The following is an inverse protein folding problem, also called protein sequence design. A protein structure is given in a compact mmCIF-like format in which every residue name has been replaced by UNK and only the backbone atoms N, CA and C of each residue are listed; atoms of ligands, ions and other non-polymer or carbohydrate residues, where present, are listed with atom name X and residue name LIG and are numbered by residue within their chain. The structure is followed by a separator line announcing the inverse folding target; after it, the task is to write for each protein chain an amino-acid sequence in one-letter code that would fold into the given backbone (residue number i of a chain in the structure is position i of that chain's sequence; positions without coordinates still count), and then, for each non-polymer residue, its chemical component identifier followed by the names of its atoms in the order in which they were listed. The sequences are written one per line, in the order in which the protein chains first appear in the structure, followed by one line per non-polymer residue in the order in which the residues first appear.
data_IF_866069634322
#
_entry.id   IF_866069634322
#
_cell.length_a   1.000
_cell.length_b   1.000
_cell.length_c   1.000
_cell.angle_alpha   90.00
_cell.angle_beta   90.00
_cell.angle_gamma   90.00
#
_symmetry.space_group_name_H-M   'P 1'
#
loop_
_entity.id
_entity.type
_entity.pdbx_description
1 polymer ?
#
# COMPACT_ATOMS: atom_id res chain seq x y z
N UNK A 1 -7.79 9.93 -24.54
CA UNK A 1 -7.30 9.92 -26.46
C UNK A 1 -6.01 9.19 -26.38
N UNK A 2 -6.10 7.77 -25.78
CA UNK A 2 -5.04 7.21 -26.00
C UNK A 2 -4.80 6.45 -27.17
N UNK A 3 -3.45 6.38 -28.01
CA UNK A 3 -2.98 5.66 -29.05
C UNK A 3 -4.16 5.77 -30.34
N UNK A 4 -4.91 5.57 -30.54
CA UNK A 4 -5.78 5.69 -31.60
C UNK A 4 -6.26 4.42 -32.34
N UNK A 5 -5.96 3.19 -30.99
CA UNK A 5 -5.88 1.41 -31.49
C UNK A 5 -7.52 1.05 -30.69
N UNK A 6 -8.33 2.08 -30.59
CA UNK A 6 -9.54 1.51 -30.76
C UNK A 6 -10.12 0.44 -31.46
N UNK A 7 -9.84 0.56 -33.18
CA UNK A 7 -10.20 -0.16 -33.92
C UNK A 7 -9.53 -1.39 -33.67
N UNK A 8 -8.77 -1.81 -33.20
CA UNK A 8 -7.95 -3.27 -32.48
C UNK A 8 -8.27 -3.73 -31.16
N UNK A 9 -9.22 -3.09 -30.54
CA UNK A 9 -9.15 -3.29 -28.75
C UNK A 9 -10.86 -3.62 -28.88
N UNK A 10 -11.40 -5.01 -29.01
CA UNK A 10 -12.74 -5.06 -28.76
C UNK A 10 -13.30 -5.00 -27.77
N UNK A 11 -14.18 -4.52 -27.54
CA UNK A 11 -14.70 -4.29 -26.17
C UNK A 11 -15.43 -5.89 -25.53
N UNK A 12 -15.36 -6.87 -26.24
CA UNK A 12 -15.80 -8.06 -26.16
C UNK A 12 -14.21 -8.84 -25.21
N UNK A 13 -13.44 -8.05 -25.25
CA UNK A 13 -12.31 -8.77 -25.04
C UNK A 13 -11.78 -8.73 -23.60
N UNK A 14 -12.56 -7.47 -23.23
CA UNK A 14 -12.74 -6.87 -21.31
C UNK A 14 -14.07 -7.74 -21.16
N UNK A 15 -13.43 -8.35 -19.72
CA UNK A 15 -14.17 -9.40 -18.90
C UNK A 15 -15.36 -7.79 -18.46
N UNK A 16 -14.68 -7.06 -18.27
CA UNK A 16 -15.73 -6.21 -17.25
C UNK A 16 -14.77 -4.71 -17.66
N UNK A 17 -16.02 -3.57 -17.53
CA UNK A 17 -15.80 -2.25 -17.66
C UNK A 17 -14.84 -2.09 -16.99
N UNK A 18 -13.51 -1.22 -17.38
CA UNK A 18 -12.38 -0.66 -16.80
C UNK A 18 -12.90 0.48 -15.74
N UNK A 19 -13.68 0.81 -15.61
CA UNK A 19 -14.39 2.05 -15.05
C UNK A 19 -15.08 1.74 -13.99
N UNK A 20 -16.14 1.63 -14.66
CA UNK A 20 -17.52 1.46 -13.84
C UNK A 20 -17.64 0.06 -13.68
N UNK A 21 -17.47 -0.83 -13.95
CA UNK A 21 -17.28 -2.60 -13.74
C UNK A 21 -16.82 -3.08 -12.43
N UNK A 22 -17.30 -4.07 -11.75
CA UNK A 22 -16.93 -4.92 -10.30
C UNK A 22 -15.88 -5.20 -10.36
N UNK A 23 -14.68 -4.97 -8.93
CA UNK A 23 -13.64 -5.95 -9.33
C UNK A 23 -13.73 -6.70 -7.86
N UNK A 24 -13.63 -8.23 -8.31
CA UNK A 24 -14.18 -8.87 -7.50
C UNK A 24 -12.93 -9.29 -6.39
N UNK A 25 -11.80 -9.10 -7.39
CA UNK A 25 -10.75 -9.82 -6.37
C UNK A 25 -9.90 -8.85 -5.74
N UNK A 26 -9.33 -8.80 -4.44
CA UNK A 26 -8.77 -7.84 -3.26
C UNK A 26 -7.09 -7.20 -4.45
N UNK A 27 -6.67 -9.01 -5.14
CA UNK A 27 -5.40 -8.22 -5.86
C UNK A 27 -5.95 -7.04 -6.85
N UNK A 28 -7.03 -8.04 -7.44
CA UNK A 28 -7.62 -6.46 -8.75
C UNK A 28 -7.54 -5.41 -8.50
N UNK A 29 -8.61 -5.52 -7.27
CA UNK A 29 -8.73 -3.97 -6.32
C UNK A 29 -7.35 -2.99 -6.16
N UNK A 30 -6.44 -3.88 -5.55
CA UNK A 30 -5.22 -2.91 -5.11
C UNK A 30 -4.24 -2.64 -6.37
N UNK A 31 -4.31 -3.47 -7.42
CA UNK A 31 -3.84 -3.15 -8.83
C UNK A 31 -4.47 -2.22 -9.74
N UNK A 32 -5.59 -1.88 -9.63
CA UNK A 32 -6.00 -1.13 -9.69
C UNK A 32 -6.18 0.67 -9.27
N UNK A 33 -5.95 0.41 -8.01
CA UNK A 33 -5.33 1.83 -6.99
C UNK A 33 -4.06 2.33 -7.59
N UNK A 34 -3.39 1.16 -7.24
CA UNK A 34 -1.76 1.44 -7.53
C UNK A 34 -1.53 2.13 -8.57
N UNK A 35 -2.12 1.42 -9.69
CA UNK A 35 -1.68 2.07 -11.11
C UNK A 35 -2.32 3.25 -11.74
N UNK A 36 -3.89 3.68 -10.87
CA UNK A 36 -4.25 5.07 -11.12
C UNK A 36 -3.70 6.08 -10.41
N UNK A 37 -3.07 5.86 -8.83
CA UNK A 37 -2.45 6.37 -8.39
C UNK A 37 -1.07 6.70 -9.13
N UNK A 38 -0.13 6.11 -9.43
CA UNK A 38 1.11 6.02 -10.32
C UNK A 38 1.38 6.65 -11.23
N UNK A 39 -0.27 6.77 -11.88
CA UNK A 39 -0.29 7.83 -13.02
C UNK A 39 -0.40 9.34 -12.66
N UNK A 40 -1.36 9.56 -11.57
CA UNK A 40 -1.78 10.83 -11.04
C UNK A 40 0.11 10.83 -10.49
N UNK A 41 0.54 10.36 -10.17
CA UNK A 41 1.97 10.72 -9.55
C UNK A 41 3.05 11.03 -10.67
N UNK A 42 2.99 10.76 -11.48
CA UNK A 42 4.11 10.82 -12.33
C UNK A 42 3.20 12.35 -13.01
N UNK A 43 1.82 12.38 -13.66
CA UNK A 43 1.24 13.63 -14.05
C UNK A 43 1.78 15.11 -12.85
N UNK A 44 1.81 14.78 -11.95
CA UNK A 44 1.90 15.75 -10.90
C UNK A 44 3.29 16.30 -10.56
N UNK A 45 4.24 15.11 -11.12
CA UNK A 45 5.71 15.21 -10.46
C UNK A 45 6.47 16.05 -11.89
N UNK A 46 7.46 16.66 -11.55
CA UNK A 46 8.39 17.50 -12.96
C UNK A 46 9.79 16.38 -13.31
N UNK A 47 10.00 16.82 -14.06
CA UNK A 47 10.69 15.78 -15.45
C UNK A 47 12.30 15.36 -14.33
N UNK A 48 12.41 16.57 -13.25
CA UNK A 48 13.56 16.56 -12.64
C UNK A 48 13.19 15.73 -11.49
N UNK A 49 12.28 15.63 -11.01
CA UNK A 49 11.59 15.28 -9.55
C UNK A 49 11.96 13.41 -10.15
N UNK A 50 11.05 13.31 -11.29
CA UNK A 50 11.28 11.45 -11.79
C UNK A 50 12.56 11.41 -11.96
N UNK A 51 13.26 12.14 -12.68
CA UNK A 51 14.83 11.97 -12.34
C UNK A 51 15.29 11.41 -11.33
N UNK A 52 14.94 11.98 -9.94
CA UNK A 52 15.55 11.80 -9.02
C UNK A 52 15.65 10.88 -8.26
N UNK A 53 13.81 10.08 -7.80
CA UNK A 53 13.42 9.40 -7.63
C UNK A 53 13.46 7.79 -8.27
N UNK A 54 13.40 7.96 -9.81
CA UNK A 54 13.62 6.33 -10.11
C UNK A 54 15.26 6.70 -11.06
N UNK A 55 15.85 7.90 -10.59
CA UNK A 55 17.44 7.52 -10.61
C UNK A 55 18.09 5.94 -11.10
N UNK A 56 17.66 5.00 -10.09
CA UNK A 56 17.88 4.02 -9.87
C UNK A 56 18.17 2.81 -11.43
N UNK A 57 16.51 3.18 -11.46
CA UNK A 57 15.78 2.11 -12.79
C UNK A 57 16.21 2.74 -13.51
N UNK A 58 16.19 4.12 -14.16
CA UNK A 58 16.75 4.69 -15.21
C UNK A 58 17.78 4.36 -15.94
N UNK A 59 18.88 4.24 -14.83
CA UNK A 59 20.39 4.11 -15.08
C UNK A 59 20.44 2.74 -15.16
N UNK A 60 19.60 1.86 -14.82
CA UNK A 60 19.68 0.60 -15.45
C UNK A 60 19.32 0.50 -16.51
N UNK A 61 18.23 1.12 -17.25
CA UNK A 61 17.57 0.98 -18.48
C UNK A 61 18.75 0.88 -19.31
N UNK A 62 18.97 2.28 -19.24
CA UNK A 62 19.82 2.92 -19.92
C UNK A 62 21.53 2.41 -20.07
N UNK A 63 21.93 1.52 -19.79
CA UNK A 63 23.48 1.18 -18.99
C UNK A 63 23.96 0.99 -20.52
N UNK A 64 23.37 0.39 -21.13
CA UNK A 64 23.84 0.15 -22.48
C UNK A 64 23.83 0.31 -23.60
N UNK A 65 23.15 1.87 -23.20
CA UNK A 65 22.28 2.41 -24.86
C UNK A 65 23.79 3.85 -24.81
N UNK A 66 24.30 3.84 -26.22
CA UNK A 66 25.57 4.68 -26.76
C UNK A 66 25.32 6.08 -25.93
N UNK A 67 24.08 6.47 -25.72
CA UNK A 67 23.58 7.50 -25.54
C UNK A 67 22.52 7.87 -24.61
N UNK A 68 23.52 7.08 -23.00
CA UNK A 68 22.38 6.76 -21.75
C UNK A 68 21.74 8.53 -21.65
N UNK A 69 22.15 9.91 -21.60
CA UNK A 69 21.39 11.40 -21.17
C UNK A 69 20.05 10.89 -21.85
N UNK A 70 20.28 11.06 -23.54
CA UNK A 70 19.02 11.23 -24.44
C UNK A 70 18.27 9.68 -23.97
N UNK A 71 18.66 8.66 -23.72
CA UNK A 71 17.55 7.32 -23.85
C UNK A 71 16.94 7.84 -22.22
N UNK A 72 17.94 8.25 -21.51
CA UNK A 72 17.39 8.57 -19.90
C UNK A 72 16.08 9.26 -20.32
N UNK A 73 16.18 11.23 -20.43
CA UNK A 73 15.60 12.00 -20.57
C UNK A 73 14.24 11.36 -21.59
N UNK A 74 14.62 10.59 -22.80
CA UNK A 74 13.18 9.34 -23.25
C UNK A 74 12.49 8.90 -22.41
N UNK A 75 13.28 8.19 -21.73
CA UNK A 75 12.07 7.68 -20.62
C UNK A 75 11.57 8.34 -19.72
N UNK A 76 11.93 9.38 -19.30
CA UNK A 76 11.27 10.48 -18.22
C UNK A 76 10.26 11.06 -19.34
N UNK A 77 10.26 11.85 -20.10
CA UNK A 77 9.41 12.38 -21.16
C UNK A 77 7.88 11.11 -21.25
N UNK A 78 8.20 9.43 -21.72
CA UNK A 78 7.45 8.94 -21.71
C UNK A 78 6.55 9.08 -20.71
N UNK A 79 7.24 8.60 -19.15
CA UNK A 79 6.16 8.31 -18.30
C UNK A 79 4.97 10.07 -17.49
N UNK A 80 6.06 10.95 -17.85
CA UNK A 80 5.18 12.23 -17.75
C UNK A 80 4.09 12.19 -18.92
N UNK A 81 4.26 11.86 -20.13
CA UNK A 81 3.34 11.76 -20.77
C UNK A 81 2.20 10.76 -20.66
N UNK A 82 2.51 9.54 -20.37
CA UNK A 82 1.97 8.30 -19.58
C UNK A 82 1.10 9.07 -18.35
N UNK A 83 1.52 9.40 -17.60
CA UNK A 83 0.80 10.37 -16.44
C UNK A 83 0.01 11.05 -16.66
N UNK A 84 0.16 12.24 -17.81
CA UNK A 84 -0.74 13.20 -18.32
C UNK A 84 -2.17 12.56 -18.78
N UNK A 85 -1.99 10.96 -19.44
CA UNK A 85 -3.08 10.88 -20.87
C UNK A 85 -3.78 9.83 -19.29
N UNK A 86 -3.32 9.32 -18.39
CA UNK A 86 -3.94 8.76 -17.28
C UNK A 86 -5.06 9.81 -16.56
N UNK A 87 -4.46 10.93 -16.20
CA UNK A 87 -4.71 11.71 -15.52
C UNK A 87 -5.74 12.24 -15.98
N UNK A 88 -6.00 12.68 -17.19
CA UNK A 88 -6.86 13.09 -18.25
C UNK A 88 -8.08 11.88 -18.95
N UNK A 89 -7.56 10.52 -18.64
CA UNK A 89 -8.93 10.20 -19.18
C UNK A 89 -9.25 9.81 -17.67
N UNK A 90 -9.10 9.76 -16.63
CA UNK A 90 -9.88 9.47 -15.51
C UNK A 90 -10.76 10.87 -14.92
N UNK A 91 -9.81 12.37 -15.26
CA UNK A 91 -11.37 13.08 -15.53
C UNK A 91 -12.37 13.25 -16.49
N UNK A 92 -12.08 12.67 -17.87
CA UNK A 92 -13.11 12.64 -18.76
C UNK A 92 -13.97 11.53 -17.94
N UNK A 93 -13.41 10.51 -17.45
CA UNK A 93 -14.49 9.20 -16.97
C UNK A 93 -15.41 9.73 -15.38
N UNK A 94 -14.53 10.62 -14.87
CA UNK A 94 -15.17 11.26 -13.73
C UNK A 94 -16.52 12.06 -14.12
N UNK A 95 -16.14 12.73 -15.77
CA UNK A 95 -16.91 13.97 -15.92
C UNK A 95 -17.72 12.61 -16.50
N UNK A 96 -17.69 11.46 -17.22
CA UNK A 96 -19.13 10.74 -18.01
C UNK A 96 -19.78 10.46 -17.09
N UNK A 97 -19.59 10.04 -15.49
CA UNK A 97 -20.27 9.26 -14.52
C UNK A 97 -20.53 10.17 -13.69
N UNK A 98 -20.50 11.30 -13.75
CA UNK A 98 -20.52 12.20 -12.15
C UNK A 98 -21.84 12.33 -11.67
N UNK A 99 -22.41 11.99 -12.75
CA UNK A 99 -24.35 11.26 -12.20
C UNK A 99 -24.67 10.00 -11.52
N UNK A 100 -23.85 9.25 -11.71
CA UNK A 100 -23.72 7.67 -11.41
C UNK A 100 -23.16 7.89 -9.78
N UNK A 101 -21.59 8.78 -9.63
CA UNK A 101 -21.11 9.36 -8.39
C UNK A 101 -22.08 9.62 -7.52
N UNK A 102 -22.50 10.92 -7.89
CA UNK A 102 -23.57 12.13 -6.55
C UNK A 102 -24.59 11.02 -6.01
N UNK A 103 -25.32 10.18 -7.32
CA UNK A 103 -26.56 9.41 -7.02
C UNK A 103 -25.73 8.48 -5.80
N UNK A 104 -24.55 7.63 -5.77
CA UNK A 104 -23.90 6.79 -4.78
C UNK A 104 -24.21 5.41 -5.85
N UNK A 105 -24.42 5.32 -7.30
CA UNK A 105 -25.07 3.94 -8.33
C UNK A 105 -24.02 3.51 -8.48
N UNK A 106 -23.21 4.14 -8.80
CA UNK A 106 -21.78 3.46 -9.50
C UNK A 106 -21.17 2.04 -8.12
N UNK A 107 -20.58 1.51 -8.93
CA UNK A 107 -20.24 -0.08 -7.88
C UNK A 107 -18.59 0.01 -6.76
N UNK A 108 -18.89 0.23 -5.76
CA UNK A 108 -17.95 0.21 -4.96
C UNK A 108 -16.50 -0.27 -5.24
N UNK A 109 -16.45 -1.51 -5.67
CA UNK A 109 -15.68 -2.09 -6.14
C UNK A 109 -14.73 -1.58 -7.28
N UNK A 110 -15.46 -0.94 -8.54
CA UNK A 110 -15.22 0.02 -9.61
C UNK A 110 -14.09 1.07 -9.52
N UNK A 111 -12.82 1.02 -10.57
CA UNK A 111 -12.07 1.63 -10.20
C UNK A 111 -12.38 3.41 -10.06
N UNK A 112 -13.26 3.68 -10.38
CA UNK A 112 -13.88 5.22 -10.66
C UNK A 112 -14.29 5.81 -8.71
N UNK A 113 -15.03 4.17 -8.12
CA UNK A 113 -15.17 4.39 -6.91
C UNK A 113 -13.92 4.58 -5.96
N UNK A 114 -13.08 3.48 -6.64
CA UNK A 114 -11.89 3.50 -5.46
C UNK A 114 -10.77 4.75 -6.02
N UNK A 115 -10.45 4.51 -6.89
CA UNK A 115 -9.63 6.15 -7.01
C UNK A 115 -10.44 7.88 -6.59
N UNK A 116 -11.56 7.64 -6.66
CA UNK A 116 -12.35 9.12 -5.99
C UNK A 116 -12.67 9.19 -4.57
N UNK A 117 -13.45 7.25 -4.00
CA UNK A 117 -13.62 7.85 -2.85
C UNK A 117 -12.73 7.76 -1.23
N UNK A 118 -11.60 8.08 -2.27
CA UNK A 118 -10.36 7.90 -1.00
C UNK A 118 -10.42 6.69 -0.10
N UNK A 119 -11.42 5.74 -0.21
CA UNK A 119 -11.40 4.24 0.60
C UNK A 119 -10.75 3.42 0.50
N UNK A 120 -9.20 3.60 -0.61
CA UNK A 120 -7.91 3.25 -0.38
C UNK A 120 -6.96 3.70 0.39
N UNK A 121 -7.07 4.96 0.67
CA UNK A 121 -6.57 5.61 1.88
C UNK A 121 -7.30 5.30 3.26
N UNK A 122 -8.61 5.27 3.40
CA UNK A 122 -9.44 4.38 4.58
C UNK A 122 -9.20 3.29 4.59
N UNK A 123 -8.70 2.51 3.48
CA UNK A 123 -8.17 1.09 4.00
C UNK A 123 -6.99 0.94 4.64
N UNK A 124 -6.11 2.19 4.67
CA UNK A 124 -4.86 2.06 5.95
C UNK A 124 -5.71 2.15 7.11
N UNK A 125 -6.92 2.09 7.51
CA UNK A 125 -7.34 2.52 8.80
C UNK A 125 -9.09 1.99 8.57
N UNK A 126 -9.50 0.53 8.19
CA UNK A 126 -10.62 -0.01 8.78
C UNK A 126 -10.85 -0.23 10.00
N UNK A 127 -11.52 0.24 11.57
CA UNK A 127 -11.76 -0.16 12.31
C UNK A 127 -13.44 -0.93 11.51
N UNK A 128 -13.60 -1.56 12.44
CA UNK A 128 -15.12 -2.25 12.07
C UNK A 128 -16.34 -1.36 11.92
N UNK A 129 -17.07 -1.27 11.46
CA UNK A 129 -18.45 0.00 11.00
C UNK A 129 -19.31 -0.84 12.00
N UNK A 130 -20.07 0.00 13.10
CA UNK A 130 -21.05 -0.10 12.99
C UNK A 130 -22.18 1.63 12.25
N UNK A 131 -23.53 0.90 12.57
CA UNK A 131 -23.99 1.75 11.83
C UNK A 131 -24.41 2.47 10.80
N UNK A 132 -25.37 2.11 9.72
CA UNK A 132 -25.76 2.89 8.32
C UNK A 132 -26.91 3.81 9.12
N UNK A 133 -27.31 4.90 8.93
CA UNK A 133 -28.03 5.33 9.51
C UNK A 133 -28.75 5.66 7.47
N UNK A 134 -29.95 5.37 7.44
CA UNK A 134 -30.97 5.38 6.33
C UNK A 134 -32.19 7.06 6.60
N UNK A 135 -31.38 7.79 5.40
CA UNK A 135 -32.71 8.75 5.37
C UNK A 135 -32.97 8.44 4.14
N UNK A 136 -34.41 8.93 4.32
CA UNK A 136 -35.43 8.93 2.66
C UNK A 136 -34.69 10.61 1.66
N UNK A 137 -34.59 10.05 0.67
CA UNK A 137 -34.02 10.72 -0.51
C UNK A 137 -35.41 11.75 -0.87
N UNK A 138 -35.16 12.99 -1.47
CA UNK A 138 -36.37 13.32 -2.04
C UNK A 138 -35.98 13.82 -3.50
N UNK A 139 -36.22 13.90 -4.70
CA UNK A 139 -36.05 14.33 -5.47
C UNK A 139 -35.81 15.36 -5.99
N UNK A 140 -34.53 15.71 -6.64
CA UNK A 140 -33.85 16.69 -7.10
C UNK A 140 -34.34 17.03 -8.52
N UNK A 141 -34.89 18.35 -8.69
CA UNK A 141 -35.19 18.61 -10.02
C UNK A 141 -34.06 19.08 -11.04
N UNK A 142 -34.23 18.95 -12.38
CA UNK A 142 -33.19 18.63 -13.33
C UNK A 142 -32.70 19.63 -13.35
N UNK A 143 -32.81 21.09 -12.97
CA UNK A 143 -32.39 22.70 -13.44
C UNK A 143 -31.67 22.29 -12.59
N UNK A 144 -30.99 21.93 -11.16
CA UNK A 144 -30.08 22.53 -10.32
C UNK A 144 -28.19 21.60 -10.78
N UNK A 145 -28.77 20.31 -11.57
CA UNK A 145 -27.56 20.01 -12.10
C UNK A 145 -26.52 20.70 -12.62
N UNK A 146 -26.06 21.65 -13.83
CA UNK A 146 -25.74 22.55 -13.91
C UNK A 146 -24.72 23.20 -12.70
N UNK A 147 -25.48 24.03 -12.08
CA UNK A 147 -24.62 24.79 -11.06
C UNK A 147 -23.96 24.00 -10.18
N UNK A 148 -24.54 22.99 -9.69
CA UNK A 148 -23.82 21.52 -8.84
C UNK A 148 -22.37 21.10 -9.41
N UNK A 149 -22.42 20.72 -10.70
CA UNK A 149 -20.92 20.62 -11.58
C UNK A 149 -19.71 21.73 -11.34
N UNK A 150 -20.43 23.04 -11.69
CA UNK A 150 -19.53 23.98 -11.77
C UNK A 150 -18.97 24.26 -10.30
N UNK A 151 -19.75 24.45 -9.53
CA UNK A 151 -19.59 24.03 -7.48
C UNK A 151 -18.57 22.98 -7.51
N UNK A 152 -18.38 21.44 -7.75
CA UNK A 152 -17.39 20.35 -7.85
C UNK A 152 -16.24 20.90 -8.32
N UNK A 153 -16.47 21.29 -9.92
CA UNK A 153 -15.15 21.50 -10.51
C UNK A 153 -14.04 22.62 -9.45
N UNK A 154 -14.68 23.87 -8.98
CA UNK A 154 -14.07 24.88 -8.11
C UNK A 154 -13.67 24.66 -7.08
N UNK A 155 -14.76 23.68 -6.05
CA UNK A 155 -14.42 22.48 -4.60
C UNK A 155 -13.25 21.66 -5.18
N UNK A 156 -13.15 21.62 -6.32
CA UNK A 156 -11.87 20.36 -6.63
C UNK A 156 -10.86 20.77 -7.15
N UNK A 157 -10.81 22.38 -7.68
CA UNK A 157 -9.75 23.26 -8.14
C UNK A 157 -9.14 23.88 -6.97
N UNK A 158 -10.42 24.40 -5.84
CA UNK A 158 -9.84 24.84 -4.61
C UNK A 158 -8.76 23.63 -3.83
N UNK A 159 -9.66 22.86 -3.49
CA UNK A 159 -9.08 21.27 -3.11
C UNK A 159 -7.26 21.17 -3.40
N UNK A 160 -7.44 21.44 -4.80
CA UNK A 160 -6.04 20.76 -5.60
C UNK A 160 -4.87 22.16 -5.42
N UNK A 161 -5.33 22.90 -5.29
CA UNK A 161 -4.40 24.03 -5.10
C UNK A 161 -4.06 24.99 -3.76
N UNK A 162 -4.90 24.43 -2.76
CA UNK A 162 -4.86 24.15 -1.11
C UNK A 162 -3.30 23.55 -0.25
N UNK A 163 -2.92 22.38 -1.44
CA UNK A 163 -2.26 21.26 -1.29
C UNK A 163 -0.98 21.44 -2.22
N UNK A 164 -0.24 22.71 -3.00
CA UNK A 164 0.23 23.30 -4.17
C UNK A 164 1.29 23.69 -3.08
N UNK A 165 1.54 24.36 -1.49
CA UNK A 165 1.90 25.05 -0.58
C UNK A 165 2.91 24.38 0.30
N UNK A 166 2.79 23.14 0.28
CA UNK A 166 3.56 22.18 1.28
C UNK A 166 4.61 21.84 0.85
N UNK A 167 6.03 22.62 0.54
CA UNK A 167 7.16 22.26 0.36
C UNK A 167 7.70 21.42 0.95
N UNK A 168 8.35 20.11 1.11
CA UNK A 168 8.18 19.16 2.27
C UNK A 168 9.99 19.80 2.50
N UNK A 169 10.61 20.66 3.29
CA UNK A 169 12.01 20.38 3.27
C UNK A 169 12.71 18.42 3.35
N UNK A 170 13.58 18.59 2.68
CA UNK A 170 13.64 17.15 2.79
C UNK A 170 14.64 16.55 4.00
N UNK A 171 13.46 15.98 4.72
CA UNK A 171 14.08 14.97 5.79
C UNK A 171 14.71 14.14 5.27
N UNK A 172 16.31 14.16 5.26
CA UNK A 172 17.00 13.46 4.69
C UNK A 172 16.76 12.00 5.68
N UNK A 173 15.30 11.56 5.06
CA UNK A 173 14.91 9.78 5.46
C UNK A 173 16.21 8.93 5.53
N UNK A 174 16.74 8.49 6.60
CA UNK A 174 17.46 7.42 6.93
C UNK A 174 16.99 6.18 6.19
N UNK A 175 17.46 6.34 5.25
CA UNK A 175 16.87 4.48 4.10
C UNK A 175 16.61 3.32 5.24
N UNK A 176 15.43 3.02 5.74
CA UNK A 176 15.39 2.02 6.64
C UNK A 176 16.06 0.51 5.62
N UNK A 177 16.89 0.04 6.27
CA UNK A 177 17.64 -1.26 5.90
C UNK A 177 16.31 -2.38 5.27
N UNK A 178 15.52 -3.02 4.52
CA UNK A 178 15.26 -3.54 4.51
C UNK A 178 15.05 -4.78 5.05
N UNK A 179 13.73 -5.72 5.99
CA UNK A 179 14.45 -6.90 6.56
C UNK A 179 14.98 -8.02 5.61
N UNK A 180 16.28 -8.58 5.93
CA UNK A 180 16.89 -10.23 5.21
C UNK A 180 15.86 -10.94 5.46
N UNK A 181 16.14 -12.20 4.79
CA UNK A 181 15.07 -13.51 4.88
C UNK A 181 15.21 -13.93 6.50
N UNK A 182 16.25 -13.48 7.24
CA UNK A 182 16.24 -14.61 8.52
C UNK A 182 15.86 -13.32 9.17
N UNK A 183 15.79 -12.37 9.32
CA UNK A 183 14.31 -11.60 10.56
C UNK A 183 13.16 -11.22 9.74
N UNK A 184 12.32 -11.52 8.92
CA UNK A 184 11.42 -12.16 7.75
C UNK A 184 10.78 -13.17 8.34
N UNK A 185 11.49 -14.31 8.68
CA UNK A 185 11.36 -15.40 9.03
C UNK A 185 10.78 -15.35 10.86
N UNK A 186 11.53 -14.59 11.76
CA UNK A 186 11.69 -14.46 12.71
C UNK A 186 10.44 -13.47 13.23
N UNK A 187 10.10 -12.67 12.26
CA UNK A 187 9.03 -11.80 12.14
C UNK A 187 7.35 -12.81 12.62
N UNK A 188 7.53 -13.53 11.20
CA UNK A 188 6.57 -14.54 10.98
C UNK A 188 6.57 -15.12 12.68
N UNK A 189 7.25 -16.08 12.78
CA UNK A 189 7.28 -16.85 14.40
C UNK A 189 7.05 -16.36 15.38
N UNK A 190 6.86 -14.60 15.20
CA UNK A 190 6.35 -13.99 16.32
C UNK A 190 4.63 -13.20 16.23
N UNK A 191 4.92 -13.42 14.64
CA UNK A 191 3.15 -13.26 14.75
C UNK A 191 2.06 -14.17 14.65
N UNK A 192 3.25 -15.30 14.41
CA UNK A 192 2.25 -16.49 14.74
C UNK A 192 2.14 -16.98 16.56
N UNK A 193 3.07 -15.94 16.76
CA UNK A 193 3.17 -16.10 18.73
C UNK A 193 4.03 -18.01 19.23
N UNK A 194 4.64 -17.98 18.38
CA UNK A 194 5.46 -19.29 18.70
C UNK A 194 5.92 -19.32 19.72
N UNK A 195 6.29 -20.35 20.58
CA UNK A 195 7.02 -20.45 22.21
C UNK A 195 7.14 -21.62 22.04
N UNK A 196 8.72 -21.28 22.82
CA UNK A 196 9.98 -22.78 23.08
C UNK A 196 10.11 -23.64 21.90
N UNK A 197 9.85 -24.73 21.77
CA UNK A 197 10.29 -25.58 20.60
C UNK A 197 9.78 -25.47 19.57
N UNK A 198 8.48 -25.14 19.95
CA UNK A 198 7.46 -25.02 18.16
C UNK A 198 8.02 -23.48 17.50
N UNK A 199 8.61 -22.41 17.95
CA UNK A 199 8.99 -21.69 17.78
C UNK A 199 10.47 -22.14 16.88
N UNK A 200 11.87 -22.68 17.75
CA UNK A 200 12.73 -23.56 17.45
C UNK A 200 13.11 -24.09 15.68
N UNK A 201 11.99 -25.07 16.04
CA UNK A 201 11.66 -26.53 15.02
C UNK A 201 11.36 -25.22 14.01
N UNK A 202 10.11 -24.54 14.18
CA UNK A 202 10.05 -23.29 13.19
C UNK A 202 10.90 -22.86 11.94
N UNK A 203 12.34 -22.42 13.10
CA UNK A 203 12.98 -21.59 12.08
C UNK A 203 14.14 -22.31 11.86
N UNK A 204 14.19 -23.47 12.26
CA UNK A 204 15.16 -24.93 11.46
C UNK A 204 13.97 -25.10 10.55
N UNK A 205 12.62 -25.65 10.19
CA UNK A 205 12.05 -25.84 9.17
C UNK A 205 12.64 -24.98 8.01
N UNK A 206 12.81 -23.70 8.31
CA UNK A 206 12.84 -22.30 7.44
C UNK A 206 14.62 -21.96 7.17
N UNK A 207 15.45 -23.31 7.58
CA UNK A 207 16.89 -22.80 7.40
C UNK A 207 17.51 -22.03 7.95
N UNK A 208 16.61 -20.86 8.91
CA UNK A 208 17.46 -20.35 9.64
C UNK A 208 18.40 -20.62 10.60
N UNK A 209 19.91 -20.69 10.67
CA UNK A 209 21.21 -20.97 11.39
C UNK A 209 20.98 -19.55 12.14
N UNK A 210 20.90 -20.68 14.13
CA UNK A 210 21.52 -19.36 14.99
C UNK A 210 23.26 -18.33 14.66
N UNK A 211 22.68 -17.44 15.39
CA UNK A 211 24.10 -16.48 14.98
C UNK A 211 24.26 -16.17 16.38
N UNK A 212 25.39 -17.32 16.89
CA UNK A 212 25.84 -16.74 18.42
C UNK A 212 27.36 -16.39 18.58
N UNK A 213 28.06 -15.48 19.37
CA UNK A 213 29.25 -15.11 19.25
C UNK A 213 29.88 -15.99 19.88
N UNK A 214 29.70 -16.97 21.04
CA UNK A 214 30.75 -18.68 21.25
C UNK A 214 30.08 -19.58 20.83
N UNK A 215 31.31 -20.33 20.54
CA UNK A 215 31.07 -21.96 20.18
C UNK A 215 29.68 -22.42 20.74
N UNK A 216 28.86 -22.41 19.84
CA UNK A 216 27.49 -23.01 20.41
C UNK A 216 26.55 -23.73 19.44
N UNK A 217 24.98 -24.02 20.19
CA UNK A 217 24.48 -25.29 19.54
C UNK A 217 24.04 -25.32 17.72
N UNK A 218 24.47 -25.63 16.94
CA UNK A 218 24.19 -25.32 15.11
C UNK A 218 22.85 -25.66 14.91
N UNK A 219 22.05 -25.60 15.50
CA UNK A 219 20.21 -25.17 15.47
C UNK A 219 19.93 -24.87 16.74
N UNK A 220 18.86 -23.75 16.34
CA UNK A 220 17.68 -23.46 17.03
C UNK A 220 17.04 -24.79 18.37
N UNK A 221 16.53 -25.65 17.79
CA UNK A 221 15.81 -26.62 18.51
C UNK A 221 16.86 -27.19 19.50
N UNK A 222 18.52 -27.56 19.32
CA UNK A 222 19.23 -28.19 20.02
C UNK A 222 20.36 -26.85 21.02
N UNK A 223 19.65 -25.08 20.60
CA UNK A 223 20.24 -23.96 21.43
C UNK A 223 18.76 -24.42 22.40
N UNK A 224 18.04 -24.47 22.42
CA UNK A 224 16.91 -24.78 23.50
C UNK A 224 16.88 -25.98 24.21
N UNK A 225 16.78 -26.94 23.84
CA UNK A 225 17.39 -28.16 24.25
C UNK A 225 18.42 -28.49 25.71
N UNK A 226 19.41 -27.23 25.04
CA UNK A 226 20.63 -27.54 25.73
C UNK A 226 20.29 -26.79 27.15
N UNK A 227 19.50 -26.20 27.29
CA UNK A 227 18.93 -25.20 28.32
C UNK A 227 19.70 -23.63 28.80
N UNK A 228 20.10 -23.14 29.70
CA UNK A 228 21.01 -21.89 30.04
C UNK A 228 22.32 -22.64 29.64
N UNK A 229 23.38 -21.29 29.27
CA UNK A 229 22.52 -20.27 28.77
C UNK A 229 21.78 -19.92 27.11
N UNK A 230 21.57 -20.85 26.90
CA UNK A 230 21.33 -21.20 25.29
C UNK A 230 19.86 -20.65 24.87
N UNK A 231 18.58 -21.03 26.35
CA UNK A 231 17.21 -20.71 26.15
C UNK A 231 17.35 -19.01 26.00
N UNK A 232 18.19 -18.75 27.03
CA UNK A 232 17.84 -16.91 26.73
C UNK A 232 18.38 -16.26 26.01
N UNK A 233 19.38 -16.55 25.02
CA UNK A 233 20.35 -16.41 23.65
C UNK A 233 18.89 -15.72 22.60
N UNK A 234 17.80 -17.36 22.70
CA UNK A 234 16.82 -17.18 21.95
C UNK A 234 15.96 -16.71 22.38
N UNK A 235 15.89 -16.33 23.66
CA UNK A 235 14.41 -15.43 23.98
C UNK A 235 14.98 -13.92 23.91
N UNK A 236 16.70 -14.20 23.92
CA UNK A 236 16.52 -12.45 23.50
C UNK A 236 17.08 -12.09 22.12
N UNK A 237 17.18 -12.74 21.24
CA UNK A 237 17.17 -12.75 19.63
C UNK A 237 15.70 -12.12 19.37
N UNK A 238 14.65 -13.30 19.97
CA UNK A 238 13.16 -13.03 20.02
C UNK A 238 12.99 -12.04 20.21
N UNK A 239 13.02 -11.41 21.44
CA UNK A 239 13.50 -9.79 22.11
C UNK A 239 13.69 -8.39 21.42
N UNK A 240 14.60 -9.24 20.54
CA UNK A 240 15.71 -8.10 19.70
C UNK A 240 14.67 -8.04 18.59
N UNK A 241 14.51 -8.67 17.70
CA UNK A 241 13.77 -9.32 16.61
C UNK A 241 12.36 -8.10 16.37
N UNK A 242 11.18 -8.42 17.79
CA UNK A 242 9.99 -7.43 18.19
C UNK A 242 10.65 -6.43 18.19
N UNK A 243 11.42 -5.64 19.04
CA UNK A 243 11.60 -4.54 18.64
C UNK A 243 11.78 -3.84 16.90
N UNK A 244 12.63 -4.50 16.69
CA UNK A 244 13.08 -4.64 15.10
C UNK A 244 11.62 -4.51 14.01
N UNK A 245 11.02 -5.75 14.55
CA UNK A 245 9.66 -5.51 13.62
C UNK A 245 8.97 -4.45 13.95
N UNK A 246 8.71 -3.52 15.10
CA UNK A 246 8.04 -2.49 14.87
C UNK A 246 8.63 -1.83 14.43
N UNK A 247 9.62 -1.71 13.82
CA UNK A 247 9.74 -0.17 12.94
C UNK A 247 9.25 -0.60 11.82
N UNK A 248 8.96 -1.54 11.09
CA UNK A 248 8.55 -1.91 9.81
C UNK A 248 6.75 -1.30 9.67
N UNK A 249 6.25 -0.94 8.95
CA UNK A 249 5.28 -0.47 8.25
C UNK A 249 4.52 -1.94 7.66
N UNK A 250 3.38 -1.92 8.26
CA UNK A 250 2.39 -2.93 7.75
C UNK A 250 2.61 -3.28 5.93
N UNK A 251 2.65 -2.46 5.08
CA UNK A 251 3.06 -3.21 3.93
C UNK A 251 4.08 -3.32 3.60
N UNK A 252 5.37 -3.13 4.32
CA UNK A 252 6.84 -3.26 4.23
C UNK A 252 6.69 -4.84 4.78
N UNK A 253 5.96 -5.06 5.69
CA UNK A 253 6.17 -6.73 6.13
C UNK A 253 5.30 -7.46 5.36
N UNK A 254 4.21 -7.14 4.41
CA UNK A 254 3.00 -7.78 3.91
C UNK A 254 4.29 -8.45 2.80
N UNK A 255 4.78 -7.43 2.18
CA UNK A 255 5.83 -7.58 1.13
C UNK A 255 6.37 -8.63 1.13
N UNK A 256 7.51 -8.48 2.41
CA UNK A 256 8.35 -9.78 2.71
C UNK A 256 8.55 -10.86 2.96
N UNK A 257 6.86 -11.17 3.35
CA UNK A 257 6.21 -12.29 3.73
C UNK A 257 5.64 -13.22 2.42
N UNK A 258 5.56 -12.07 1.41
CA UNK A 258 5.23 -13.09 0.17
C UNK A 258 6.28 -13.32 -0.55
N UNK A 259 7.18 -12.38 -0.19
CA UNK A 259 8.43 -12.46 -0.95
C UNK A 259 9.57 -13.77 -0.42
N UNK A 260 9.50 -14.29 0.94
CA UNK A 260 9.98 -15.24 1.66
C UNK A 260 9.55 -16.30 2.34
N UNK A 261 8.13 -16.29 2.11
CA UNK A 261 7.38 -16.79 2.88
C UNK A 261 5.77 -17.05 2.46
N UNK A 262 6.20 -17.61 0.97
CA UNK A 262 4.96 -17.47 0.57
C UNK A 262 3.34 -18.85 0.78
N UNK A 263 4.29 -20.04 0.93
CA UNK A 263 3.70 -21.18 1.97
C UNK A 263 2.66 -20.52 3.35
N UNK A 264 3.45 -19.68 3.71
CA UNK A 264 2.57 -19.19 5.28
C UNK A 264 1.67 -18.48 4.99
N UNK A 265 2.09 -17.38 3.88
CA UNK A 265 1.74 -16.05 3.55
C UNK A 265 0.04 -15.77 4.06
N UNK A 266 -1.03 -16.63 3.93
CA UNK A 266 -2.20 -16.46 3.85
C UNK A 266 -2.68 -16.27 5.46
N UNK A 267 -1.97 -17.48 6.23
CA UNK A 267 -2.37 -17.29 7.40
C UNK A 267 -1.46 -16.21 8.76
N UNK A 268 -0.32 -15.41 7.64
CA UNK A 268 0.68 -14.29 8.52
C UNK A 268 -0.81 -12.57 7.86
N UNK A 269 -1.19 -13.47 6.76
CA UNK A 269 -1.72 -11.81 6.50
C UNK A 269 -3.24 -12.22 7.23
N UNK A 270 -3.84 -13.21 7.80
CA UNK A 270 -4.94 -12.72 8.49
C UNK A 270 -4.74 -12.38 10.01
N UNK A 271 -3.45 -12.95 10.73
CA UNK A 271 -3.04 -12.08 12.05
C UNK A 271 -2.26 -11.01 11.75
N UNK A 272 -1.98 -10.54 10.48
CA UNK A 272 -1.28 -8.85 10.40
C UNK A 272 -2.85 -8.20 10.82
N UNK A 273 -3.51 -8.49 9.83
CA UNK A 273 -4.83 -7.59 9.85
C UNK A 273 -5.39 -7.51 11.63
N UNK A 274 -5.76 -8.80 12.00
CA UNK A 274 -6.33 -8.81 13.17
C UNK A 274 -5.42 -7.91 14.14
N UNK A 275 -3.80 -7.95 14.14
CA UNK A 275 -3.69 -6.94 15.06
C UNK A 275 -3.60 -5.26 14.98
N UNK A 276 -3.37 -5.38 13.75
CA UNK A 276 -4.36 -3.48 13.60
C UNK A 276 -5.60 -2.96 14.39
N UNK A 277 -6.88 -3.86 14.80
CA UNK A 277 -7.68 -3.64 15.33
C UNK A 277 -7.72 -3.74 17.05
N UNK A 278 -6.78 -4.47 17.43
CA UNK A 278 -6.16 -4.35 19.23
C UNK A 278 -5.49 -2.33 19.55
N UNK A 279 -5.06 -2.56 18.45
CA UNK A 279 -4.90 -0.78 18.96
C UNK A 279 -5.77 0.18 19.19
N UNK A 280 -6.73 -0.06 18.33
CA UNK A 280 -7.78 0.68 18.22
C UNK A 280 -8.88 1.05 19.21
N UNK A 281 -8.72 -0.37 20.24
CA UNK A 281 -9.59 -0.37 21.37
C UNK A 281 -9.11 -0.01 21.96
N UNK A 282 -8.14 0.41 22.44
CA UNK A 282 -7.51 1.24 23.60
C UNK A 282 -8.16 2.18 23.65
N UNK A 283 -9.46 2.63 24.37
CA UNK A 283 -10.07 3.97 24.67
C UNK A 283 -8.96 4.68 25.43
N UNK A 284 -8.74 5.81 25.61
CA UNK A 284 -7.62 6.67 26.09
C UNK A 284 -8.20 6.27 27.92
N UNK A 285 -7.05 5.95 28.75
CA UNK A 285 -7.74 5.49 30.10
C UNK A 285 -8.29 6.98 30.37
N UNK A 286 -9.21 7.00 31.42
CA UNK A 286 -9.93 8.39 31.76
C UNK A 286 -8.89 8.83 32.98
N UNK A 287 -7.89 9.71 32.64
CA UNK A 287 -7.56 10.88 33.34
C UNK A 287 -8.24 10.92 35.17
N UNK A 288 -7.57 10.46 35.74
CA UNK A 288 -7.72 10.91 37.18
C UNK A 288 -7.96 11.56 37.53
N UNK A 289 -9.47 12.59 38.36
CA UNK A 289 -9.40 13.70 38.92
C UNK A 289 -8.14 13.68 39.93
N UNK A 290 -7.38 15.26 39.61
CA UNK A 290 -6.43 15.64 40.48
C UNK A 290 -7.21 16.03 41.66
N UNK A 291 -6.86 15.33 43.07
CA UNK A 291 -7.87 15.75 44.35
C UNK A 291 -6.82 17.04 44.54
N UNK A 292 -7.57 18.13 45.16
CA UNK A 292 -6.81 19.55 45.67
C UNK A 292 -6.80 19.03 47.19
#
# INVERSE_FOLDING_TARGET
MGASLLAHDSEKDYVSDVFVGPRNGPLERAIAVDYTRHGIELDRRSENELAAIFNAEIGRAVRYEAKCGEAAQKIISMHKRHGEVVTRVLEQKVTENAAKLIRGTLDDTSLLALAIGEEHLRQQFHLPAEASIRGPAKPVSSVELSATLANIDQAMKAFLTKFRGLTPEPIKEKKKRKPGKRDTVIFAAILMELKGMKYCSFLQKQGIKPKWSDPGPATYPMSYQAGEPWRKKVQDEKTRAKQRMNGFSHSELVNVFIFHLPEEFEELSRLLRSRNSHHASKTPTAAKPHKH
#
